data_IF_777296750781
#
_entry.id   IF_777296750781
#
_cell.length_a   1.000
_cell.length_b   1.000
_cell.length_c   1.000
_cell.angle_alpha   90.00
_cell.angle_beta   90.00
_cell.angle_gamma   90.00
#
_symmetry.space_group_name_H-M   'P 1'
#
loop_
_entity.id
_entity.type
_entity.pdbx_description
1 polymer ?
#
# COMPACT_ATOMS: atom_id res chain seq x y z
N UNK A 1 -10.09 -17.77 -10.05
CA UNK A 1 -8.85 -17.25 -8.70
C UNK A 1 -8.47 -16.62 -8.47
N UNK A 2 -9.16 -16.09 -6.60
CA UNK A 2 -8.76 -15.17 -6.12
C UNK A 2 -7.27 -15.03 -5.37
N UNK A 3 -6.89 -13.85 -5.49
CA UNK A 3 -5.52 -13.85 -4.94
C UNK A 3 -5.77 -12.49 -4.02
N UNK A 4 -4.74 -12.68 -3.24
CA UNK A 4 -4.46 -11.28 -1.94
C UNK A 4 -2.97 -10.92 -2.26
N UNK A 5 -3.44 -9.43 -2.74
CA UNK A 5 -1.69 -9.08 -2.69
C UNK A 5 -1.47 -8.24 -1.71
N UNK A 6 0.18 -7.83 -0.76
CA UNK A 6 0.13 -7.43 0.37
C UNK A 6 1.45 -6.73 -0.17
N UNK A 7 1.37 -5.31 -0.36
CA UNK A 7 2.22 -4.34 -0.86
C UNK A 7 3.09 -3.46 0.55
N UNK A 8 4.16 -3.58 0.53
CA UNK A 8 4.68 -2.35 1.81
C UNK A 8 5.78 -1.58 1.56
N UNK A 9 6.03 -0.22 1.89
CA UNK A 9 6.54 0.84 1.77
C UNK A 9 7.21 1.32 3.02
N UNK A 10 8.49 1.16 3.15
CA UNK A 10 9.13 2.02 4.28
C UNK A 10 9.45 3.40 3.90
N UNK A 11 9.07 3.73 4.49
CA UNK A 11 8.37 5.66 4.99
C UNK A 11 9.73 6.44 5.74
N UNK A 12 10.85 5.88 6.45
CA UNK A 12 11.86 5.89 7.46
C UNK A 12 13.23 6.68 6.30
N UNK A 13 13.13 6.38 5.43
CA UNK A 13 13.96 6.63 4.51
C UNK A 13 13.04 7.90 3.26
N UNK A 14 12.10 8.24 3.00
CA UNK A 14 11.72 8.73 2.32
C UNK A 14 11.41 10.33 2.19
N UNK A 15 11.14 11.38 1.39
CA UNK A 15 10.76 12.42 1.59
C UNK A 15 9.69 13.08 2.06
N UNK A 16 8.68 12.11 2.76
CA UNK A 16 7.42 13.01 2.99
C UNK A 16 7.57 11.85 4.53
N UNK A 17 6.62 12.47 5.16
CA UNK A 17 6.12 11.60 6.83
C UNK A 17 4.76 10.50 6.41
N UNK A 18 4.57 9.87 7.24
CA UNK A 18 3.58 8.75 7.20
C UNK A 18 2.37 9.63 7.77
N UNK A 19 2.40 11.21 8.26
CA UNK A 19 1.07 11.48 8.90
C UNK A 19 0.63 11.99 7.09
N UNK A 20 1.42 12.77 6.37
CA UNK A 20 1.42 13.64 4.97
C UNK A 20 0.81 12.65 4.12
N UNK A 21 1.57 11.22 4.19
CA UNK A 21 0.89 10.18 3.19
C UNK A 21 -0.73 10.04 2.99
N UNK A 22 -1.23 9.95 4.68
CA UNK A 22 -2.65 9.71 5.29
C UNK A 22 -3.48 10.59 4.96
N UNK A 23 -2.89 11.66 4.45
CA UNK A 23 -3.74 12.98 3.85
C UNK A 23 -4.18 12.76 2.77
N UNK A 24 -3.27 12.36 1.83
CA UNK A 24 -3.27 12.11 0.28
C UNK A 24 -3.11 10.76 -0.05
N UNK A 25 -3.88 9.33 0.88
CA UNK A 25 -4.25 8.20 0.22
C UNK A 25 -5.15 8.82 -0.82
N UNK A 26 -5.07 7.04 -1.87
CA UNK A 26 -6.07 7.62 -2.84
C UNK A 26 -7.12 6.71 -1.96
N UNK A 27 -8.16 6.74 -2.74
CA UNK A 27 -9.42 6.31 -2.87
C UNK A 27 -9.22 5.07 -3.06
N UNK A 28 -9.76 3.81 -2.66
CA UNK A 28 -9.75 2.51 -2.47
C UNK A 28 -10.91 1.67 -2.83
N UNK A 29 -10.65 0.57 -3.40
CA UNK A 29 -11.87 -0.02 -3.78
C UNK A 29 -12.14 -0.87 -2.97
N UNK A 30 -13.57 -1.31 -2.69
CA UNK A 30 -14.27 -2.01 -1.37
C UNK A 30 -13.48 -2.92 -0.86
N UNK A 31 -12.13 -4.21 -1.79
CA UNK A 31 -11.78 -5.04 -1.59
C UNK A 31 -10.24 -4.81 -1.28
N UNK A 32 -10.05 -3.54 -1.02
CA UNK A 32 -8.27 -3.45 -0.58
C UNK A 32 -8.56 -2.39 0.36
N UNK A 33 -7.51 -2.29 1.00
CA UNK A 33 -7.32 -1.50 2.69
C UNK A 33 -5.91 -0.94 2.69
N UNK A 34 -5.59 0.29 3.07
CA UNK A 34 -4.58 0.77 3.56
C UNK A 34 -4.26 0.19 5.17
N UNK A 35 -2.91 -0.43 5.37
CA UNK A 35 -2.38 -0.34 6.59
C UNK A 35 -1.72 0.11 7.08
N UNK A 36 -1.11 0.78 8.34
CA UNK A 36 0.37 1.20 8.63
C UNK A 36 0.96 0.63 9.99
N UNK A 37 2.07 0.66 10.04
CA UNK A 37 3.28 0.69 11.01
C UNK A 37 3.55 2.09 11.88
N UNK A 38 3.15 3.04 12.46
CA UNK A 38 3.29 4.34 12.74
C UNK A 38 4.57 3.82 13.54
N UNK A 39 5.42 3.01 14.51
CA UNK A 39 6.36 2.96 15.18
C UNK A 39 7.06 2.66 14.55
N UNK A 40 7.07 1.96 13.22
CA UNK A 40 8.52 1.75 11.97
C UNK A 40 7.87 2.60 10.85
N UNK A 41 7.26 3.71 10.40
CA UNK A 41 6.84 4.33 9.68
C UNK A 41 6.46 3.60 8.19
N UNK A 42 5.88 2.67 8.42
CA UNK A 42 5.67 1.41 7.42
C UNK A 42 4.36 1.73 6.50
N UNK A 43 4.01 2.24 5.55
CA UNK A 43 2.58 2.18 5.09
C UNK A 43 2.85 0.61 4.10
N UNK A 44 1.42 0.17 4.09
CA UNK A 44 1.05 -1.07 3.21
C UNK A 44 -0.20 -1.27 2.82
N UNK A 45 -0.76 -1.73 1.80
CA UNK A 45 -1.81 -2.02 0.89
C UNK A 45 -2.15 -3.61 1.29
N UNK A 46 -3.27 -4.08 1.65
CA UNK A 46 -3.92 -5.30 1.13
C UNK A 46 -5.24 -5.06 1.08
N UNK A 47 -4.89 -5.82 -0.84
CA UNK A 47 -5.93 -5.96 -1.78
C UNK A 47 -6.16 -7.85 -2.05
N UNK A 48 -7.98 -7.85 -1.88
CA UNK A 48 -8.24 -9.04 -1.76
C UNK A 48 -9.00 -9.19 -3.09
N UNK A 49 -8.41 -9.87 -4.10
CA UNK A 49 -9.35 -10.38 -5.86
C UNK A 49 -8.63 -9.32 -6.79
N UNK A 50 -9.33 -8.56 -7.12
CA UNK A 50 -8.91 -8.25 -8.97
C UNK A 50 -8.31 -6.55 -8.87
N UNK A 51 -8.35 -5.76 -9.79
CA UNK A 51 -7.30 -5.01 -10.44
C UNK A 51 -7.10 -3.53 -9.03
N UNK A 52 -5.79 -3.31 -9.14
CA UNK A 52 -5.12 -2.43 -8.18
C UNK A 52 -5.43 -1.02 -8.34
N UNK A 53 -5.67 -0.72 -6.98
CA UNK A 53 -6.18 0.98 -7.55
C UNK A 53 -4.95 1.64 -8.06
N UNK A 54 -4.77 2.79 -8.61
CA UNK A 54 -3.78 3.55 -9.43
C UNK A 54 -2.68 3.99 -8.25
N UNK A 55 -1.53 3.67 -8.38
CA UNK A 55 -0.50 3.75 -7.30
C UNK A 55 0.47 5.60 -7.56
N UNK A 56 0.16 5.43 -8.66
CA UNK A 56 0.56 6.71 -9.45
C UNK A 56 0.86 7.91 -8.11
N UNK A 57 -0.19 8.18 -7.54
CA UNK A 57 0.11 9.35 -6.60
C UNK A 57 0.33 8.88 -4.84
N UNK A 58 0.99 8.03 -5.11
CA UNK A 58 1.81 7.12 -4.06
C UNK A 58 2.79 7.27 -4.14
N UNK A 59 3.76 6.98 -5.09
CA UNK A 59 5.00 6.94 -5.94
C UNK A 59 5.17 7.98 -6.18
N UNK A 60 4.32 9.34 -6.89
CA UNK A 60 4.66 10.53 -6.51
C UNK A 60 5.21 11.24 -5.44
N UNK A 61 4.29 11.16 -4.35
CA UNK A 61 3.91 11.22 -2.51
C UNK A 61 5.74 10.89 -2.03
N UNK A 62 5.94 9.78 -2.09
CA UNK A 62 6.70 9.03 -1.90
C UNK A 62 7.89 8.48 -2.11
N UNK A 63 7.80 9.06 -3.44
CA UNK A 63 9.39 8.72 -4.45
C UNK A 63 9.61 7.30 -4.44
N UNK A 64 8.62 6.34 -3.94
CA UNK A 64 9.38 5.12 -3.73
C UNK A 64 8.07 4.04 -4.22
N UNK A 65 8.90 2.72 -5.08
CA UNK A 65 8.48 1.65 -5.26
C UNK A 65 8.18 0.79 -3.65
N UNK A 66 7.19 0.08 -3.62
CA UNK A 66 6.79 -0.86 -2.76
C UNK A 66 7.89 -1.90 -2.24
N UNK A 67 8.90 -2.36 -1.29
CA UNK A 67 9.63 -2.90 -1.09
C UNK A 67 9.21 -4.48 -0.76
N UNK A 68 7.80 -4.52 -0.44
CA UNK A 68 7.51 -6.03 -0.56
C UNK A 68 6.28 -5.86 -1.05
N UNK A 69 6.32 -5.93 -2.47
CA UNK A 69 5.14 -6.91 -2.90
C UNK A 69 4.86 -8.24 -3.36
N UNK A 70 4.33 -8.75 -3.00
CA UNK A 70 3.62 -10.47 -2.55
C UNK A 70 2.00 -10.49 -2.94
N UNK A 71 2.18 -11.53 -3.66
CA UNK A 71 0.72 -12.42 -4.19
C UNK A 71 0.20 -13.47 -3.46
N UNK A 72 -0.67 -14.08 -3.24
CA UNK A 72 -1.21 -15.20 -2.66
C UNK A 72 -2.41 -15.81 -2.93
N UNK A 73 -2.44 -17.24 -3.53
CA UNK A 73 -3.59 -17.62 -3.82
C UNK A 73 -4.34 -17.60 -2.33
N UNK A 74 -6.14 -17.37 -2.92
CA UNK A 74 -7.04 -17.66 -1.62
C UNK A 74 -7.03 -19.49 -1.22
N UNK A 75 -6.97 -19.94 -0.62
CA UNK A 75 -7.57 -21.11 -0.89
C UNK A 75 -8.43 -21.76 -0.17
N UNK A 76 -9.62 -20.86 -0.05
CA UNK A 76 -11.25 -20.87 0.51
C UNK A 76 -11.81 -22.00 0.10
#
# INVERSE_FOLDING_TARGET
MTVVRILLWNLADSTTSLEEVRENLPELPPETIWIANEPEERLGLVSYGGQLPDLGPLRALTGKEPEVAEEFDVLA
#
